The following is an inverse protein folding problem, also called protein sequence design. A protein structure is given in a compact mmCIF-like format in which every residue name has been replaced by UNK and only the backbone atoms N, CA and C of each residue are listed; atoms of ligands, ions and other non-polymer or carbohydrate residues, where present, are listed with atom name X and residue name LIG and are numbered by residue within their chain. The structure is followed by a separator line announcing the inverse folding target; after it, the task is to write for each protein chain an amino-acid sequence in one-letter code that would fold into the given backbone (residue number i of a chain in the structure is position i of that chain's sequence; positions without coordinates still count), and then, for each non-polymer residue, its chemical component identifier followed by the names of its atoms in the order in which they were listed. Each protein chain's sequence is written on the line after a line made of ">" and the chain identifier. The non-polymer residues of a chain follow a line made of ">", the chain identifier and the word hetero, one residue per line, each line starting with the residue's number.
data_IF_775236526018
#
_entry.id   IF_775236526018
#
_cell.length_a   1.000
_cell.length_b   1.000
_cell.length_c   1.000
_cell.angle_alpha   90.00
_cell.angle_beta   90.00
_cell.angle_gamma   90.00
#
_symmetry.space_group_name_H-M   'P 1'
#
loop_
_entity.id
_entity.type
_entity.pdbx_description
1 polymer ?
#
# COMPACT_ATOMS: atom_id res chain seq x y z
N UNK A 1 19.18 63.65 22.24
CA UNK A 1 17.98 63.43 21.18
C UNK A 1 17.84 61.58 21.26
N UNK A 2 16.85 61.26 21.77
CA UNK A 2 16.52 59.48 21.77
C UNK A 2 15.57 59.86 21.01
N UNK A 3 15.59 58.55 20.41
CA UNK A 3 14.56 58.25 19.15
C UNK A 3 13.80 57.53 19.81
N UNK A 4 12.21 57.41 19.77
CA UNK A 4 11.30 56.88 20.20
C UNK A 4 11.05 55.59 19.61
N UNK A 5 10.93 54.59 20.59
CA UNK A 5 10.96 52.77 20.65
C UNK A 5 9.62 52.84 19.59
N UNK A 6 9.44 51.63 18.46
CA UNK A 6 8.51 51.79 17.75
C UNK A 6 8.19 50.30 18.75
N UNK A 7 6.32 50.20 18.57
CA UNK A 7 6.09 49.09 19.10
C UNK A 7 6.36 47.64 17.83
N UNK A 8 6.54 46.54 18.21
CA UNK A 8 7.23 45.37 17.22
C UNK A 8 5.44 44.67 17.38
N UNK A 9 4.99 44.73 15.59
CA UNK A 9 4.16 44.16 15.48
C UNK A 9 3.47 42.96 16.22
N UNK A 10 2.38 42.73 16.51
CA UNK A 10 1.58 41.40 17.35
C UNK A 10 1.89 40.77 16.29
N UNK A 11 2.27 39.43 16.44
CA UNK A 11 1.88 38.30 15.81
C UNK A 11 0.59 38.19 15.33
N UNK A 12 0.09 38.33 14.52
CA UNK A 12 -1.33 37.69 13.94
C UNK A 12 -1.02 36.34 14.07
N UNK A 13 -2.55 35.81 14.29
CA UNK A 13 -2.62 34.31 14.68
C UNK A 13 -2.48 33.67 13.33
N UNK A 14 -1.76 32.83 13.50
CA UNK A 14 -1.48 32.08 12.36
C UNK A 14 -2.53 30.85 12.13
N UNK A 15 -3.40 30.97 11.04
CA UNK A 15 -4.60 30.53 10.52
C UNK A 15 -3.98 29.58 9.13
N UNK A 16 -2.64 28.66 9.41
CA UNK A 16 -2.12 28.33 8.60
C UNK A 16 -3.21 27.07 8.88
N UNK A 17 -3.93 26.67 8.16
CA UNK A 17 -4.63 24.73 8.46
C UNK A 17 -3.64 23.94 8.99
N UNK A 18 -3.79 23.34 10.27
CA UNK A 18 -2.84 22.36 10.46
C UNK A 18 -3.20 21.00 9.37
N UNK A 19 -1.89 20.85 8.79
CA UNK A 19 -1.44 20.51 7.55
C UNK A 19 -1.99 18.62 7.89
N UNK A 20 -3.20 18.76 7.24
CA UNK A 20 -4.17 17.16 7.26
C UNK A 20 -3.32 16.53 6.19
N UNK A 21 -2.57 15.20 7.03
CA UNK A 21 -1.73 14.00 6.42
C UNK A 21 -2.44 13.59 4.72
N UNK A 22 -1.83 13.60 4.30
CA UNK A 22 -2.22 13.14 2.99
C UNK A 22 -2.87 11.80 2.81
N UNK A 23 -4.04 11.29 2.42
CA UNK A 23 -4.27 10.24 1.61
C UNK A 23 -3.21 9.53 0.83
N UNK A 24 -3.56 8.33 1.51
CA UNK A 24 -2.05 7.25 0.76
C UNK A 24 -3.16 5.99 0.55
N UNK A 25 -2.70 5.41 -0.55
CA UNK A 25 -3.28 4.37 -1.63
C UNK A 25 -1.94 3.48 -1.18
N UNK A 26 -2.01 2.07 -0.62
CA UNK A 26 -0.89 0.94 -0.60
C UNK A 26 -1.89 0.24 -1.18
N UNK A 27 -0.63 -0.25 -2.17
CA UNK A 27 -1.10 -1.56 -3.42
C UNK A 27 -0.24 -2.29 -3.25
N UNK A 28 -1.09 -3.80 -3.17
CA UNK A 28 0.03 -5.18 -2.90
C UNK A 28 -0.63 -6.14 -3.75
N UNK A 29 0.07 -6.09 -4.73
CA UNK A 29 0.57 -7.69 -5.64
C UNK A 29 0.41 -8.86 -4.67
N UNK A 30 -0.11 -9.58 -5.06
CA UNK A 30 -0.19 -11.29 -3.99
C UNK A 30 -0.19 -12.27 -5.76
N UNK A 31 0.69 -13.06 -4.80
CA UNK A 31 0.92 -14.48 -5.66
C UNK A 31 1.11 -15.52 -4.53
N UNK A 32 0.82 -16.64 -4.82
CA UNK A 32 0.90 -17.96 -3.37
C UNK A 32 1.29 -17.22 -2.40
N UNK A 33 1.31 -16.29 -1.34
CA UNK A 33 1.65 -15.40 -0.41
C UNK A 33 0.71 -16.10 1.11
N UNK A 34 -0.26 -16.70 0.43
CA UNK A 34 -1.32 -17.54 2.18
C UNK A 34 -0.48 -17.61 3.12
N UNK A 35 0.46 -18.29 3.09
CA UNK A 35 1.55 -17.96 4.58
C UNK A 35 1.90 -16.96 5.28
N UNK A 36 1.93 -16.07 4.21
CA UNK A 36 2.32 -14.37 4.68
C UNK A 36 1.18 -13.21 5.18
N UNK A 37 -0.13 -13.58 4.46
CA UNK A 37 -0.84 -12.71 4.68
C UNK A 37 -1.59 -11.83 6.36
N UNK A 38 -1.25 -12.87 7.48
CA UNK A 38 -1.70 -12.68 8.51
C UNK A 38 -0.17 -11.49 9.09
N UNK A 39 0.53 -11.89 8.49
CA UNK A 39 1.99 -11.10 9.19
C UNK A 39 1.61 -10.02 8.63
N UNK A 40 1.61 -10.01 7.10
CA UNK A 40 0.92 -8.70 6.44
C UNK A 40 -0.07 -7.95 6.88
N UNK A 41 -1.08 -8.49 7.26
CA UNK A 41 -2.02 -7.10 7.92
C UNK A 41 -1.49 -7.27 9.67
N UNK A 42 -1.15 -7.81 10.16
CA UNK A 42 -0.54 -7.47 11.37
C UNK A 42 0.69 -5.95 11.28
N UNK A 43 1.41 -5.73 10.32
CA UNK A 43 2.29 -5.10 9.71
C UNK A 43 1.42 -3.96 9.14
N UNK A 44 0.51 -3.72 8.30
CA UNK A 44 -0.35 -3.03 7.82
C UNK A 44 -0.88 -2.43 9.16
N UNK A 45 -1.57 -2.87 10.09
CA UNK A 45 -2.21 -2.26 11.23
C UNK A 45 -1.24 -1.54 12.35
N UNK A 46 0.14 -2.15 12.04
CA UNK A 46 0.93 -1.34 12.97
C UNK A 46 1.33 -0.57 12.34
N UNK A 47 1.08 0.21 11.44
CA UNK A 47 1.99 1.44 10.27
C UNK A 47 1.37 2.62 11.38
N UNK A 48 2.32 3.50 11.70
CA UNK A 48 2.06 4.97 12.21
C UNK A 48 1.59 5.85 11.44
N UNK A 49 0.44 5.78 11.23
CA UNK A 49 -0.18 6.57 10.04
C UNK A 49 -1.79 5.97 10.62
N UNK A 50 -2.31 7.62 10.63
CA UNK A 50 -4.14 7.08 10.58
C UNK A 50 -4.83 6.42 9.77
N UNK A 51 -5.41 5.50 10.23
CA UNK A 51 -6.07 3.84 9.57
C UNK A 51 -7.22 4.84 8.60
N UNK A 52 -7.66 5.56 8.83
CA UNK A 52 -8.56 6.73 7.92
C UNK A 52 -8.04 7.51 7.14
N UNK A 53 -6.69 7.44 7.04
CA UNK A 53 -6.57 8.13 5.64
C UNK A 53 -5.59 7.32 4.87
N UNK A 54 -5.85 5.63 5.23
CA UNK A 54 -5.11 4.49 4.44
C UNK A 54 -6.05 4.22 3.61
N UNK A 55 -5.85 3.66 2.15
CA UNK A 55 -6.85 2.96 1.49
C UNK A 55 -6.02 2.01 1.25
N UNK A 56 -6.37 1.02 1.07
CA UNK A 56 -5.32 -0.56 0.68
C UNK A 56 -6.60 -1.33 -0.17
N UNK A 57 -5.83 -1.60 -1.23
CA UNK A 57 -6.15 -2.62 -2.16
C UNK A 57 -4.75 -3.78 -2.81
N UNK A 58 -5.54 -4.37 -2.77
CA UNK A 58 -4.68 -6.01 -2.88
C UNK A 58 -5.59 -6.66 -4.92
N UNK A 59 -4.58 -7.56 -5.17
CA UNK A 59 -4.68 -7.95 -6.35
C UNK A 59 -4.26 -9.19 -6.06
N UNK A 60 -4.98 -10.58 -6.48
CA UNK A 60 -4.72 -11.85 -6.59
C UNK A 60 -4.14 -11.98 -7.91
N UNK A 61 -3.35 -12.47 -8.35
CA UNK A 61 -2.70 -12.62 -9.54
C UNK A 61 -1.98 -14.18 -9.92
N UNK A 62 -2.95 -15.19 -11.01
CA UNK A 62 -2.01 -16.36 -10.84
C UNK A 62 -1.26 -16.85 -10.25
N UNK A 63 -2.20 -17.20 -8.71
CA UNK A 63 -1.96 -17.89 -7.48
C UNK A 63 -1.92 -19.42 -8.31
N UNK A 64 -1.32 -20.40 -7.81
CA UNK A 64 -1.42 -22.10 -7.40
C UNK A 64 -1.88 -22.39 -5.99
N UNK A 65 -2.01 -21.69 -5.09
CA UNK A 65 -3.33 -21.85 -3.85
C UNK A 65 -1.63 -22.90 -2.99
N UNK A 66 -0.13 -22.49 -3.42
CA UNK A 66 1.05 -23.17 -3.00
C UNK A 66 0.55 -22.73 -1.02
N UNK A 67 0.67 -23.76 -0.41
CA UNK A 67 0.94 -23.57 1.13
C UNK A 67 -0.98 -23.56 1.63
N UNK A 68 -1.81 -22.98 0.66
CA UNK A 68 -3.38 -23.35 1.31
C UNK A 68 -3.72 -24.80 2.12
N UNK A 69 -4.68 -24.47 2.94
CA UNK A 69 -5.14 -25.85 3.68
C UNK A 69 -5.53 -26.25 1.93
N UNK A 70 -6.82 -27.81 2.48
CA UNK A 70 -7.19 -28.12 1.11
C UNK A 70 -8.51 -27.78 1.28
N UNK A 71 -9.33 -27.75 0.38
CA UNK A 71 -10.51 -26.86 0.00
C UNK A 71 -10.19 -24.94 0.59
N UNK A 72 -9.08 -24.69 0.87
CA UNK A 72 -8.87 -23.43 1.14
C UNK A 72 -8.38 -22.50 -0.15
N UNK A 73 -9.09 -20.94 -0.60
CA UNK A 73 -7.59 -20.46 -1.14
C UNK A 73 -7.43 -18.60 -0.96
N UNK A 74 -6.08 -18.53 -1.32
CA UNK A 74 -5.42 -17.74 -1.24
C UNK A 74 -6.52 -16.13 -1.33
N UNK A 75 -7.50 -16.18 -2.57
CA UNK A 75 -8.33 -14.82 -2.41
C UNK A 75 -9.40 -15.10 -1.06
N UNK A 76 -10.04 -16.60 -1.31
CA UNK A 76 -11.15 -16.44 0.44
C UNK A 76 -10.40 -16.08 1.82
N UNK A 77 -8.88 -16.58 1.85
CA UNK A 77 -8.44 -15.85 3.52
C UNK A 77 -7.97 -13.94 3.39
N UNK A 78 -7.66 -13.52 2.20
CA UNK A 78 -7.68 -12.30 1.34
C UNK A 78 -9.09 -11.25 2.40
N UNK A 79 -10.33 -11.87 1.52
CA UNK A 79 -11.19 -11.68 1.30
C UNK A 79 -11.81 -11.57 3.04
N UNK A 80 -11.42 -12.86 3.88
CA UNK A 80 -12.12 -12.94 5.38
C UNK A 80 -10.86 -12.21 6.19
N UNK A 81 -9.89 -11.68 5.65
CA UNK A 81 -9.23 -10.80 6.22
C UNK A 81 -9.36 -9.06 6.35
N UNK A 82 -9.67 -9.04 5.03
CA UNK A 82 -10.29 -7.68 4.81
C UNK A 82 -11.46 -7.32 5.18
N UNK A 83 -12.59 -8.30 5.51
CA UNK A 83 -13.26 -8.46 6.16
C UNK A 83 -13.53 -8.04 7.49
N UNK A 84 -12.60 -8.71 8.19
CA UNK A 84 -12.31 -8.76 9.89
C UNK A 84 -11.66 -7.92 10.13
N UNK A 85 -10.67 -7.15 9.41
CA UNK A 85 -9.70 -5.91 9.93
C UNK A 85 -9.72 -4.80 9.08
N UNK A 86 -10.11 -4.58 8.23
CA UNK A 86 -10.38 -3.33 7.04
C UNK A 86 -11.45 -2.51 7.75
N UNK A 87 -12.29 -3.10 8.51
CA UNK A 87 -12.93 -1.45 9.22
C UNK A 87 -12.31 -0.44 9.70
N UNK A 88 -11.11 -0.25 9.88
CA UNK A 88 -10.30 1.05 10.62
C UNK A 88 -9.79 1.34 9.52
N UNK A 89 -9.35 1.19 8.30
CA UNK A 89 -8.96 1.73 7.19
C UNK A 89 -9.90 2.90 6.44
N UNK A 90 -9.78 3.49 5.78
CA UNK A 90 -10.07 4.48 4.97
C UNK A 90 -11.49 3.62 3.72
N UNK A 91 -10.37 2.41 3.16
CA UNK A 91 -10.78 1.80 2.54
C UNK A 91 -10.13 0.42 2.28
N UNK A 92 -10.50 -0.92 1.66
CA UNK A 92 -10.20 -1.66 1.38
C UNK A 92 -10.65 -2.61 0.32
N UNK A 93 -9.97 -2.76 -0.57
CA UNK A 93 -10.54 -3.19 -1.94
C UNK A 93 -9.73 -4.54 -2.29
N UNK A 94 -10.50 -5.99 -2.87
CA UNK A 94 -9.93 -7.20 -3.34
C UNK A 94 -10.20 -7.33 -4.19
N UNK A 95 -8.97 -7.65 -5.70
CA UNK A 95 -9.57 -7.67 -6.29
C UNK A 95 -8.61 -9.23 -6.99
N UNK A 96 -8.99 -9.81 -7.93
CA UNK A 96 -8.70 -10.70 -8.76
C UNK A 96 -8.80 -10.78 -10.03
N UNK A 97 -7.38 -11.19 -10.71
CA UNK A 97 -6.92 -11.18 -12.15
C UNK A 97 -6.13 -11.73 -12.67
N UNK A 98 -6.56 -13.00 -13.61
CA UNK A 98 -4.90 -13.67 -14.35
C UNK A 98 -4.55 -12.95 -15.40
N UNK A 99 -3.16 -13.32 -15.66
CA UNK A 99 -2.70 -12.46 -17.05
C UNK A 99 -1.93 -13.86 -17.58
N UNK A 100 -2.28 -14.59 -17.63
CA UNK A 100 -1.97 -15.61 -18.31
C UNK A 100 -0.62 -16.37 -18.71
N UNK A 101 0.03 -16.56 -17.36
CA UNK A 101 1.84 -17.32 -17.27
C UNK A 101 1.51 -18.33 -16.44
N UNK A 102 1.52 -19.43 -17.41
CA UNK A 102 1.89 -20.85 -16.73
C UNK A 102 3.31 -21.25 -17.38
N UNK A 103 4.23 -20.04 -16.69
CA UNK A 103 5.20 -20.99 -16.93
C UNK A 103 5.71 -22.32 -16.22
N UNK A 104 5.71 -23.10 -17.12
CA UNK A 104 6.44 -24.48 -17.25
C UNK A 104 7.55 -24.42 -15.59
N UNK A 105 7.65 -25.11 -14.75
CA UNK A 105 8.88 -24.56 -13.91
C UNK A 105 10.17 -25.32 -14.80
N UNK A 106 10.15 -25.99 -15.56
CA UNK A 106 11.44 -26.20 -16.18
C UNK A 106 12.31 -25.21 -17.20
N UNK A 107 11.13 -23.81 -17.30
CA UNK A 107 11.90 -22.61 -18.10
C UNK A 107 12.42 -21.80 -17.72
N UNK A 108 12.36 -21.87 -16.30
CA UNK A 108 12.33 -20.43 -15.21
C UNK A 108 13.61 -19.62 -15.19
N UNK A 109 14.85 -20.46 -15.74
CA UNK A 109 16.06 -19.43 -15.82
C UNK A 109 16.65 -18.88 -17.02
N UNK A 110 15.67 -19.19 -18.27
CA UNK A 110 15.90 -18.19 -19.17
C UNK A 110 15.75 -16.76 -19.00
N UNK A 111 16.43 -15.85 -19.48
CA UNK A 111 16.39 -14.39 -19.86
C UNK A 111 14.81 -14.07 -20.71
N UNK A 112 14.05 -14.89 -21.41
CA UNK A 112 13.16 -14.58 -22.14
C UNK A 112 12.12 -14.68 -20.87
N UNK A 113 11.95 -16.01 -19.98
CA UNK A 113 11.08 -16.07 -18.77
C UNK A 113 11.44 -15.12 -17.66
N UNK A 114 12.36 -14.46 -17.70
CA UNK A 114 12.60 -13.61 -16.60
C UNK A 114 11.94 -11.84 -17.26
N UNK A 115 11.52 -11.65 -18.47
CA UNK A 115 11.51 -10.81 -19.36
C UNK A 115 9.64 -10.82 -19.40
N UNK A 116 9.20 -12.58 -19.50
CA UNK A 116 7.90 -12.66 -19.48
C UNK A 116 6.85 -12.36 -18.29
N UNK A 117 7.99 -12.26 -16.87
CA UNK A 117 7.27 -12.52 -15.59
C UNK A 117 7.53 -10.53 -15.05
N UNK A 118 8.69 -9.83 -15.22
CA UNK A 118 8.75 -8.79 -15.64
C UNK A 118 7.40 -7.70 -15.97
N UNK A 119 6.98 -8.11 -17.51
CA UNK A 119 5.72 -7.49 -18.20
C UNK A 119 4.60 -7.85 -17.10
N UNK A 120 4.15 -9.03 -16.66
CA UNK A 120 3.10 -9.78 -16.45
C UNK A 120 3.16 -8.90 -14.93
N UNK A 121 3.66 -8.86 -13.89
CA UNK A 121 4.05 -7.91 -13.07
C UNK A 121 3.43 -6.52 -13.34
N UNK A 122 4.00 -5.95 -13.97
CA UNK A 122 3.91 -4.45 -14.85
C UNK A 122 2.52 -4.39 -15.03
N UNK A 123 1.77 -5.46 -15.53
CA UNK A 123 0.59 -5.54 -16.02
C UNK A 123 -0.27 -5.66 -14.68
N UNK A 124 -0.11 -6.90 -14.23
CA UNK A 124 -0.97 -7.06 -12.54
C UNK A 124 -0.72 -5.39 -11.41
N UNK A 125 0.04 -4.99 -11.93
CA UNK A 125 0.64 -3.43 -11.01
C UNK A 125 -0.62 -2.31 -11.92
N UNK A 126 -0.04 -2.49 -13.08
CA UNK A 126 -1.01 -1.21 -13.84
C UNK A 126 -2.64 -1.34 -13.45
N UNK A 127 -3.09 -2.55 -13.29
CA UNK A 127 -4.37 -2.77 -13.23
C UNK A 127 -4.98 -2.61 -11.67
N UNK A 128 -4.18 -3.20 -10.82
CA UNK A 128 -4.66 -2.90 -9.81
C UNK A 128 -4.31 -1.40 -9.50
N UNK A 129 -3.12 -0.39 -10.02
CA UNK A 129 -3.11 0.63 -9.94
C UNK A 129 -4.75 1.48 -10.30
N UNK A 130 -4.66 0.72 -11.47
CA UNK A 130 -6.40 1.62 -12.27
C UNK A 130 -7.96 1.47 -11.80
N UNK A 131 -7.60 0.21 -11.33
CA UNK A 131 -8.82 0.14 -10.45
C UNK A 131 -8.93 0.88 -9.06
N UNK A 132 -8.10 0.85 -8.26
CA UNK A 132 -7.91 1.23 -6.98
C UNK A 132 -7.88 2.62 -6.78
N UNK A 133 -7.17 3.25 -7.43
CA UNK A 133 -6.64 4.46 -7.21
C UNK A 133 -8.19 5.69 -7.42
N UNK A 134 -8.18 6.84 -6.62
CA UNK A 134 -9.62 7.38 -6.30
C UNK A 134 -8.76 9.21 -6.09
N UNK A 135 -9.32 9.29 -5.02
CA UNK A 135 -8.72 10.51 -4.65
C UNK A 135 -7.04 10.55 -3.98
N UNK A 136 -6.64 9.39 -3.74
CA UNK A 136 -5.46 9.10 -2.69
C UNK A 136 -4.23 10.34 -3.25
N UNK A 137 -3.67 11.14 -2.76
CA UNK A 137 -2.41 12.10 -3.50
C UNK A 137 -1.39 11.27 -3.49
N UNK A 138 -0.64 9.65 -2.99
CA UNK A 138 0.07 9.26 -2.77
C UNK A 138 -0.30 7.55 -3.04
N UNK A 139 0.71 6.88 -3.83
CA UNK A 139 0.99 5.79 -3.73
C UNK A 139 1.82 4.90 -3.48
N UNK A 140 1.71 3.75 -2.06
CA UNK A 140 2.64 3.04 -1.55
C UNK A 140 2.70 1.55 -2.08
N UNK A 141 3.50 1.14 -2.88
CA UNK A 141 3.79 -0.35 -3.17
C UNK A 141 4.33 -1.47 -2.25
N UNK A 142 3.76 -2.11 -1.74
CA UNK A 142 4.03 -2.97 -0.42
C UNK A 142 4.21 -4.69 -1.43
N UNK A 143 5.00 -5.13 -1.32
CA UNK A 143 4.95 -6.46 -1.91
C UNK A 143 4.23 -7.22 -1.01
N UNK A 144 3.46 -8.62 -1.09
CA UNK A 144 3.00 -9.29 0.05
C UNK A 144 3.52 -10.41 0.75
N UNK A 145 5.29 -10.68 0.39
CA UNK A 145 5.78 -11.09 1.12
C UNK A 145 7.11 -10.51 1.90
N UNK A 146 6.93 -9.30 2.08
CA UNK A 146 7.77 -8.38 2.84
C UNK A 146 7.63 -9.12 3.89
N UNK A 147 8.78 -9.58 5.39
CA UNK A 147 8.73 -10.19 6.33
C UNK A 147 8.24 -8.76 7.19
N UNK A 148 8.77 -7.68 6.90
CA UNK A 148 8.64 -6.64 7.97
C UNK A 148 9.20 -4.84 6.81
N UNK A 149 8.76 -3.65 7.06
CA UNK A 149 8.77 -2.92 7.36
C UNK A 149 9.11 -1.80 8.60
N UNK A 150 9.45 -0.71 8.00
CA UNK A 150 9.43 0.22 9.38
C UNK A 150 7.94 0.89 9.47
N UNK A 151 7.83 1.39 10.74
CA UNK A 151 6.38 1.65 11.18
C UNK A 151 5.95 3.11 10.38
N UNK A 152 6.62 3.81 10.76
CA UNK A 152 7.05 5.59 10.47
C UNK A 152 6.89 5.19 8.74
N UNK A 153 7.24 4.29 7.60
CA UNK A 153 7.34 4.64 6.00
C UNK A 153 6.22 5.25 5.29
N UNK A 154 5.02 5.30 5.73
CA UNK A 154 4.14 6.00 5.26
C UNK A 154 4.71 7.69 5.64
N UNK A 155 4.93 7.75 6.66
CA UNK A 155 5.19 9.42 7.53
C UNK A 155 6.68 9.66 6.81
N UNK A 156 7.43 8.55 6.69
CA UNK A 156 8.70 9.04 5.71
C UNK A 156 9.12 9.19 4.28
N UNK A 157 7.77 8.87 3.72
CA UNK A 157 7.67 9.45 2.10
C UNK A 157 7.50 10.89 2.08
N UNK A 158 6.61 11.41 3.00
CA UNK A 158 5.57 12.84 3.22
C UNK A 158 6.78 13.47 4.15
N UNK A 159 7.80 14.20 3.84
CA UNK A 159 8.48 15.02 4.62
C UNK A 159 7.26 16.22 4.62
N UNK A 160 7.47 16.61 5.93
CA UNK A 160 6.74 17.99 6.44
C UNK A 160 6.90 18.94 5.25
N UNK A 161 6.02 19.80 5.57
CA UNK A 161 6.24 20.81 4.43
C UNK A 161 7.55 21.98 5.37
N UNK A 162 8.53 21.94 4.62
CA UNK A 162 9.52 22.94 5.70
C UNK A 162 8.47 24.21 5.79
N UNK A 163 8.54 24.46 6.63
CA UNK A 163 8.56 25.84 7.44
C UNK A 163 9.48 26.41 7.06
N UNK A 164 9.87 27.78 5.56
CA UNK A 164 11.01 28.19 5.82
C UNK A 164 10.80 29.32 6.53
#
# INVERSE_FOLDING_TARGET
>A
MEEPAHPSPTPLPSTAPEATEPLVLVLTPVKNAWGHLDRFWKNLNALDYPKSRISVAFLESDSDDHGAPEGVSTMGKLESLAKSQGAAFRRVQVFSKSFGVALKRSERHGEEAQLRRRAVMARSRNYLLSRALDDEAYVLWIDSDLHSYPQGCCAAFWPPARTS
#
